data_IF_364673222064
#
_entry.id   IF_364673222064
#
_cell.length_a   1.000
_cell.length_b   1.000
_cell.length_c   1.000
_cell.angle_alpha   90.00
_cell.angle_beta   90.00
_cell.angle_gamma   90.00
#
_symmetry.space_group_name_H-M   'P 1'
#
loop_
_entity.id
_entity.type
_entity.pdbx_description
1 polymer ?
#
# COMPACT_ATOMS: atom_id res chain seq x y z
N UNK A 1 20.34 -4.86 3.55
CA UNK A 1 20.73 -5.75 2.71
C UNK A 1 19.73 -6.42 2.07
N UNK A 2 19.61 -6.20 0.29
CA UNK A 2 18.58 -6.54 -0.25
C UNK A 2 17.80 -8.10 -0.33
N UNK A 3 17.22 -8.12 -0.27
CA UNK A 3 16.57 -10.20 0.03
C UNK A 3 17.34 -10.68 -1.50
N UNK A 4 17.37 -10.51 -2.78
CA UNK A 4 17.82 -11.47 -3.37
C UNK A 4 19.29 -11.27 -3.95
N UNK A 5 20.18 -10.37 -2.85
CA UNK A 5 21.23 -10.22 -3.08
C UNK A 5 22.86 -11.55 -2.55
N UNK A 6 21.76 -12.24 -1.61
CA UNK A 6 21.93 -13.36 -1.45
C UNK A 6 21.28 -14.95 -1.73
N UNK A 7 21.37 -15.77 -2.15
CA UNK A 7 20.44 -16.81 -2.87
C UNK A 7 20.07 -17.45 -1.86
N UNK A 8 20.24 -17.34 -0.49
CA UNK A 8 20.03 -18.22 0.78
C UNK A 8 18.10 -18.26 0.99
N UNK A 9 17.92 -16.63 0.82
CA UNK A 9 16.49 -16.16 1.03
C UNK A 9 15.41 -16.88 0.31
N UNK A 10 15.55 -17.60 -0.85
CA UNK A 10 14.28 -17.69 -1.96
C UNK A 10 13.93 -18.80 -2.01
N UNK A 11 12.40 -18.86 -1.77
CA UNK A 11 11.73 -20.47 -1.70
C UNK A 11 11.46 -20.93 -3.33
N UNK A 12 12.51 -21.59 -2.96
CA UNK A 12 12.70 -22.32 -4.92
C UNK A 12 11.79 -23.03 -5.20
N UNK A 13 10.59 -23.35 -4.23
CA UNK A 13 9.37 -24.22 -4.59
C UNK A 13 8.15 -23.17 -4.44
N UNK A 14 8.60 -21.90 -5.04
CA UNK A 14 7.45 -20.71 -5.00
C UNK A 14 8.01 -19.77 -6.57
N UNK A 15 7.55 -19.93 -7.13
CA UNK A 15 7.28 -19.78 -9.23
C UNK A 15 7.69 -18.29 -8.54
N UNK A 16 6.88 -17.32 -8.38
CA UNK A 16 7.17 -16.19 -7.80
C UNK A 16 8.20 -15.59 -7.38
N UNK A 17 8.47 -16.16 -6.09
CA UNK A 17 9.82 -15.99 -5.86
C UNK A 17 11.23 -15.73 -6.28
N UNK A 18 11.57 -17.12 -7.42
CA UNK A 18 12.02 -17.28 -7.98
C UNK A 18 12.44 -16.60 -9.48
N UNK A 19 11.33 -16.00 -9.60
CA UNK A 19 10.89 -15.15 -10.61
C UNK A 19 11.77 -13.65 -10.52
N UNK A 20 10.97 -13.09 -9.73
CA UNK A 20 11.90 -11.99 -8.43
C UNK A 20 13.01 -12.20 -8.39
N UNK A 21 13.79 -13.20 -8.11
CA UNK A 21 15.44 -13.07 -7.84
C UNK A 21 16.15 -13.09 -9.48
N UNK A 22 15.26 -14.12 -10.23
CA UNK A 22 15.49 -13.59 -11.59
C UNK A 22 15.37 -12.37 -12.27
N UNK A 23 14.43 -11.40 -12.03
CA UNK A 23 14.54 -10.37 -12.44
C UNK A 23 15.50 -9.04 -11.67
N UNK A 24 15.97 -9.50 -10.55
CA UNK A 24 16.41 -8.50 -9.82
C UNK A 24 18.19 -8.85 -10.30
N UNK A 25 18.76 -10.52 -9.98
CA UNK A 25 20.12 -10.18 -10.71
C UNK A 25 20.36 -10.21 -11.34
N UNK A 26 19.43 -10.25 -13.13
CA UNK A 26 19.40 -10.09 -14.15
C UNK A 26 19.07 -8.76 -14.77
N UNK A 27 18.64 -7.52 -13.98
CA UNK A 27 18.32 -5.98 -14.46
C UNK A 27 17.53 -6.33 -15.16
N UNK A 28 16.34 -7.16 -14.97
CA UNK A 28 15.11 -7.23 -15.70
C UNK A 28 15.53 -7.79 -17.42
N UNK A 29 16.85 -8.45 -17.55
CA UNK A 29 16.72 -9.01 -19.09
C UNK A 29 16.49 -10.71 -18.86
N UNK A 30 16.46 -11.18 -18.01
CA UNK A 30 15.39 -12.24 -18.11
C UNK A 30 14.53 -12.38 -16.50
N UNK A 31 12.99 -13.17 -16.54
CA UNK A 31 12.60 -13.55 -15.63
C UNK A 31 11.19 -12.76 -15.75
N UNK A 32 11.18 -11.73 -16.52
CA UNK A 32 10.24 -10.61 -16.53
C UNK A 32 8.79 -12.03 -16.90
N UNK A 33 9.06 -12.20 -18.35
CA UNK A 33 8.24 -13.23 -18.98
C UNK A 33 7.45 -14.53 -18.26
N UNK A 34 8.60 -15.11 -17.83
CA UNK A 34 8.24 -15.90 -16.71
C UNK A 34 7.41 -15.50 -15.39
N UNK A 35 7.70 -14.25 -15.35
CA UNK A 35 6.70 -13.93 -13.67
C UNK A 35 5.65 -13.55 -14.78
N UNK A 36 5.77 -13.05 -15.79
CA UNK A 36 4.01 -12.63 -16.22
C UNK A 36 2.97 -13.43 -16.54
N UNK A 37 3.90 -14.69 -17.04
CA UNK A 37 3.19 -16.05 -17.37
C UNK A 37 2.44 -16.71 -16.00
N UNK A 38 3.70 -16.68 -14.69
CA UNK A 38 3.51 -17.13 -13.24
C UNK A 38 2.17 -16.37 -12.56
N UNK A 39 2.20 -15.24 -12.75
CA UNK A 39 0.81 -14.39 -12.06
C UNK A 39 -0.36 -14.07 -13.32
N UNK A 40 -0.13 -14.58 -13.48
CA UNK A 40 -1.21 -14.28 -15.10
C UNK A 40 -2.40 -15.67 -14.48
N UNK A 41 -3.28 -15.25 -13.85
CA UNK A 41 -4.47 -15.88 -13.56
C UNK A 41 -6.03 -15.51 -14.09
N UNK A 42 -6.64 -16.07 -14.35
CA UNK A 42 -8.12 -15.42 -15.41
C UNK A 42 -9.30 -14.90 -13.94
N UNK A 43 -8.46 -14.36 -12.47
CA UNK A 43 -8.72 -13.49 -12.02
C UNK A 43 -7.89 -12.27 -11.51
N UNK A 44 -7.25 -12.03 -11.99
CA UNK A 44 -6.30 -11.04 -12.18
C UNK A 44 -6.00 -10.36 -13.74
N UNK A 45 -6.57 -9.76 -13.23
CA UNK A 45 -6.70 -8.38 -15.42
C UNK A 45 -5.54 -7.98 -15.36
N UNK A 46 -4.34 -7.85 -14.18
CA UNK A 46 -2.87 -7.66 -14.40
C UNK A 46 -2.35 -8.38 -15.31
N UNK A 47 -2.78 -9.80 -15.39
CA UNK A 47 -2.09 -10.84 -15.94
C UNK A 47 -2.63 -10.96 -17.26
N UNK A 48 -3.81 -10.24 -18.24
CA UNK A 48 -4.76 -10.36 -19.13
C UNK A 48 -4.59 -9.48 -20.15
N UNK A 49 -4.55 -7.74 -19.61
CA UNK A 49 -4.69 -6.52 -20.11
C UNK A 49 -3.84 -5.15 -18.87
N UNK A 50 -4.70 -4.37 -19.13
CA UNK A 50 -4.34 -3.47 -18.50
C UNK A 50 -4.93 -3.52 -17.06
N UNK A 51 -4.07 -4.33 -16.45
CA UNK A 51 -4.24 -4.34 -14.88
C UNK A 51 -4.57 -2.73 -13.96
N UNK A 52 -4.61 -3.41 -12.50
CA UNK A 52 -4.09 -2.33 -11.48
C UNK A 52 -2.96 -2.65 -11.02
N UNK A 53 -2.34 -1.97 -10.70
CA UNK A 53 -1.14 -2.47 -9.82
C UNK A 53 -1.27 -2.26 -8.26
N UNK A 54 -2.03 -1.58 -8.09
CA UNK A 54 -2.68 -2.09 -6.45
C UNK A 54 -3.28 -3.43 -6.65
N UNK A 55 -3.67 -4.16 -7.25
CA UNK A 55 -4.22 -5.20 -7.17
C UNK A 55 -3.17 -6.41 -7.18
N UNK A 56 -1.83 -5.64 -8.39
CA UNK A 56 -0.85 -6.78 -8.91
C UNK A 56 0.27 -6.60 -6.76
N UNK A 57 0.24 -5.52 -6.25
CA UNK A 57 1.05 -5.60 -5.38
C UNK A 57 0.31 -6.42 -3.73
N UNK A 58 -1.24 -6.65 -3.83
CA UNK A 58 -2.33 -7.31 -3.21
C UNK A 58 -1.98 -8.85 -3.35
N UNK A 59 -1.75 -9.27 -4.50
CA UNK A 59 -1.45 -10.47 -4.84
C UNK A 59 -0.24 -10.97 -4.47
N UNK A 60 1.28 -10.08 -4.90
CA UNK A 60 2.56 -10.47 -4.63
C UNK A 60 2.63 -10.77 -3.02
N UNK A 61 1.76 -9.88 -2.07
CA UNK A 61 1.93 -10.13 -0.69
C UNK A 61 1.16 -11.98 -0.03
N UNK A 62 -0.14 -12.00 -0.98
CA UNK A 62 -0.94 -13.26 -0.82
C UNK A 62 0.31 -14.53 -0.90
N UNK A 63 1.20 -14.54 -2.46
CA UNK A 63 1.84 -15.44 -2.54
C UNK A 63 3.39 -15.60 -1.92
N UNK A 64 3.85 -14.22 -1.47
CA UNK A 64 4.84 -13.82 -0.82
C UNK A 64 5.27 -13.89 0.24
N UNK A 65 5.10 -15.01 1.69
CA UNK A 65 4.48 -14.58 3.19
C UNK A 65 6.15 -13.41 3.51
N UNK A 66 7.23 -13.16 2.95
CA UNK A 66 7.83 -11.90 3.91
C UNK A 66 8.09 -10.76 3.30
N UNK A 67 7.03 -10.87 1.53
CA UNK A 67 6.24 -9.36 1.19
C UNK A 67 4.70 -9.41 2.70
N UNK A 68 4.00 -10.18 2.20
CA UNK A 68 2.77 -9.94 3.64
C UNK A 68 3.32 -9.67 5.10
N UNK A 69 4.13 -9.83 5.00
CA UNK A 69 4.70 -9.91 6.76
C UNK A 69 5.36 -7.89 6.77
N UNK A 70 5.44 -7.94 5.76
CA UNK A 70 6.41 -6.14 5.66
C UNK A 70 5.34 -5.53 5.39
N UNK A 71 3.70 -5.93 4.71
CA UNK A 71 2.71 -4.79 4.54
C UNK A 71 1.97 -5.18 5.45
N UNK A 72 1.46 -5.93 6.34
CA UNK A 72 0.66 -6.47 6.96
C UNK A 72 0.45 -6.01 8.40
N UNK A 73 -0.38 -5.35 8.98
CA UNK A 73 -1.12 -4.59 10.35
C UNK A 73 -2.26 -5.20 10.89
N UNK A 74 -2.32 -4.95 11.91
CA UNK A 74 -3.50 -4.99 12.52
C UNK A 74 -4.61 -3.68 12.21
N UNK A 75 -5.67 -3.90 12.33
CA UNK A 75 -6.43 -3.08 12.50
C UNK A 75 -8.01 -3.13 13.15
N UNK A 76 -8.67 -2.56 13.45
CA UNK A 76 -9.80 -2.59 14.58
C UNK A 76 -11.30 -1.49 13.83
N UNK A 77 -12.42 -2.36 14.11
CA UNK A 77 -13.50 -1.41 13.81
C UNK A 77 -14.31 -1.73 15.18
N UNK A 78 -14.06 0.21 15.75
CA UNK A 78 -14.70 0.27 17.16
C UNK A 78 -16.31 0.62 16.85
N UNK A 79 -17.25 0.38 17.38
CA UNK A 79 -18.39 0.60 17.33
C UNK A 79 -19.26 0.88 18.69
N UNK A 80 -19.66 2.15 18.64
CA UNK A 80 -20.29 2.34 19.60
C UNK A 80 -21.62 2.38 19.31
N UNK A 81 -22.85 2.37 20.50
CA UNK A 81 -23.86 2.11 20.43
C UNK A 81 -24.54 3.73 20.67
N UNK A 82 -25.27 3.93 19.88
CA UNK A 82 -25.79 5.60 20.55
C UNK A 82 -26.72 5.34 21.47
N UNK A 83 -27.80 4.58 21.95
CA UNK A 83 -28.16 4.70 22.83
C UNK A 83 -28.04 4.44 24.14
N UNK A 84 -27.13 3.05 24.35
CA UNK A 84 -27.21 2.17 25.50
C UNK A 84 -25.00 2.44 25.89
N UNK A 85 -24.61 3.17 24.70
CA UNK A 85 -22.79 3.64 25.06
C UNK A 85 -22.14 2.20 25.00
N UNK A 86 -22.66 1.31 24.58
CA UNK A 86 -21.94 -0.01 24.71
C UNK A 86 -20.88 -0.49 23.14
N UNK A 87 -19.95 -0.31 23.69
CA UNK A 87 -18.41 -0.64 22.71
C UNK A 87 -18.18 -2.06 22.38
N UNK A 88 -18.07 -1.79 20.91
CA UNK A 88 -17.46 -3.22 20.75
C UNK A 88 -16.46 -3.03 19.64
N UNK A 89 -15.66 -3.72 19.58
CA UNK A 89 -14.24 -3.82 18.71
C UNK A 89 -13.46 -5.06 17.99
N UNK A 90 -14.10 -5.32 16.92
CA UNK A 90 -13.81 -6.33 16.17
C UNK A 90 -12.45 -6.14 15.74
N UNK A 91 -11.55 -6.95 15.21
CA UNK A 91 -10.08 -6.72 15.24
C UNK A 91 -9.87 -7.33 13.75
N UNK A 92 -8.94 -6.97 12.84
CA UNK A 92 -9.00 -7.63 11.89
C UNK A 92 -7.61 -7.32 11.05
N UNK A 93 -6.92 -7.62 10.12
CA UNK A 93 -5.51 -7.40 9.69
C UNK A 93 -5.51 -6.44 8.13
N UNK A 94 -5.04 -5.95 7.61
CA UNK A 94 -5.13 -5.35 6.61
C UNK A 94 -3.48 -5.22 6.11
N UNK A 95 -3.69 -5.09 4.79
CA UNK A 95 -2.21 -4.85 4.10
C UNK A 95 -1.66 -3.40 3.30
N UNK A 96 -3.32 -3.01 3.17
CA UNK A 96 -3.15 -1.49 2.67
C UNK A 96 -4.33 -0.76 3.49
N UNK A 97 -3.85 0.76 3.05
CA UNK A 97 -5.33 1.79 3.73
C UNK A 97 -5.80 2.15 2.44
N UNK A 98 -7.08 1.90 2.11
CA UNK A 98 -7.94 2.46 1.20
C UNK A 98 -8.31 3.82 1.53
N UNK A 99 -8.10 4.84 0.58
CA UNK A 99 -8.56 6.43 1.29
C UNK A 99 -9.37 6.59 0.28
N UNK A 100 -10.27 7.35 0.51
CA UNK A 100 -11.49 7.83 0.22
C UNK A 100 -11.67 9.64 0.43
N UNK A 101 -11.02 10.37 0.12
CA UNK A 101 -10.94 11.75 0.60
C UNK A 101 -11.70 12.31 0.04
N UNK A 102 -12.32 13.73 0.55
CA UNK A 102 -13.69 14.07 0.27
C UNK A 102 -13.77 15.07 -0.60
N UNK A 103 -12.48 15.75 -1.08
CA UNK A 103 -12.19 16.10 -2.00
C UNK A 103 -10.22 15.77 -2.72
N UNK A 104 -10.64 16.05 -3.97
CA UNK A 104 -9.37 15.99 -4.43
C UNK A 104 -8.05 16.73 -3.93
N UNK A 105 -6.64 16.70 -3.64
CA UNK A 105 -5.59 17.64 -3.17
C UNK A 105 -5.73 17.97 -1.63
N UNK A 106 -6.46 17.18 -0.82
CA UNK A 106 -6.36 16.93 0.22
C UNK A 106 -5.04 16.73 1.30
N UNK A 107 -4.18 17.21 2.14
CA UNK A 107 -3.29 16.31 2.73
C UNK A 107 -3.55 14.77 2.90
N UNK A 108 -2.02 13.96 2.81
CA UNK A 108 -2.05 12.57 2.96
C UNK A 108 -2.87 12.43 4.57
N UNK A 109 -2.29 13.03 5.35
CA UNK A 109 -2.51 13.27 6.96
C UNK A 109 -4.13 13.70 7.01
N UNK A 110 -4.88 14.56 6.39
CA UNK A 110 -5.93 15.23 6.25
C UNK A 110 -6.99 13.92 6.28
N UNK A 111 -6.33 13.22 4.82
CA UNK A 111 -7.33 12.13 4.37
C UNK A 111 -7.69 10.68 5.23
N UNK A 112 -6.03 10.65 5.99
CA UNK A 112 -6.38 9.53 7.31
C UNK A 112 -6.79 9.86 8.16
N UNK A 113 -7.22 11.18 8.53
CA UNK A 113 -7.78 12.08 9.52
C UNK A 113 -9.39 11.48 9.44
N UNK A 114 -9.80 11.56 7.85
CA UNK A 114 -10.87 11.40 7.45
C UNK A 114 -11.34 9.93 7.79
N UNK A 115 -10.63 8.67 7.44
CA UNK A 115 -10.64 7.84 7.07
C UNK A 115 -11.27 7.01 8.47
N UNK A 116 -10.10 7.81 9.84
CA UNK A 116 -10.47 7.31 10.96
C UNK A 116 -11.63 7.69 11.48
N UNK A 117 -11.50 9.03 11.35
CA UNK A 117 -13.08 9.67 11.95
C UNK A 117 -14.31 8.95 12.20
N UNK A 118 -14.76 8.90 13.11
CA UNK A 118 -16.32 8.12 13.70
C UNK A 118 -17.59 8.74 12.85
N UNK A 119 -18.03 7.75 12.05
CA UNK A 119 -19.11 7.29 11.32
C UNK A 119 -20.21 6.78 11.77
N UNK A 120 -21.30 7.82 11.47
CA UNK A 120 -22.43 6.79 12.27
C UNK A 120 -23.13 5.69 10.86
N UNK A 121 -23.68 4.71 11.45
CA UNK A 121 -24.46 3.60 10.83
C UNK A 121 -25.70 3.71 11.54
N UNK A 122 -26.76 4.71 11.08
CA UNK A 122 -28.29 4.49 11.21
C UNK A 122 -28.98 3.05 11.57
N UNK A 123 -28.19 2.47 10.73
CA UNK A 123 -29.25 1.12 10.23
C UNK A 123 -28.72 -0.20 11.25
N UNK A 124 -27.37 -0.04 11.83
CA UNK A 124 -26.93 -1.13 12.87
C UNK A 124 -27.85 -1.39 14.24
N UNK A 125 -28.09 -2.51 13.96
CA UNK A 125 -28.75 -2.87 15.35
C UNK A 125 -27.89 -3.06 16.11
N UNK A 126 -27.64 -2.49 17.93
CA UNK A 126 -27.09 -2.99 18.91
C UNK A 126 -27.45 -4.17 19.02
N UNK A 127 -26.28 -5.13 19.99
CA UNK A 127 -26.61 -6.53 20.09
C UNK A 127 -27.20 -6.21 22.04
N UNK A 128 -26.66 -5.28 22.68
CA UNK A 128 -26.91 -5.18 24.05
C UNK A 128 -27.71 -4.22 23.74
N UNK A 129 -28.97 -3.48 23.39
CA UNK A 129 -30.48 -3.25 23.37
C UNK A 129 -31.10 -3.04 22.69
N UNK A 130 -30.96 -3.58 21.00
CA UNK A 130 -31.79 -3.49 19.92
C UNK A 130 -31.90 -2.24 19.65
N UNK A 131 -31.72 -1.64 19.83
CA UNK A 131 -31.76 0.01 19.15
C UNK A 131 -30.69 0.05 17.62
N UNK A 132 -31.56 0.76 17.31
CA UNK A 132 -30.42 1.35 15.89
C UNK A 132 -29.90 2.66 16.05
N UNK A 133 -28.43 2.67 15.46
CA UNK A 133 -27.82 3.60 14.88
C UNK A 133 -26.69 3.43 16.03
N UNK A 134 -25.44 3.21 15.38
CA UNK A 134 -23.91 2.93 16.21
C UNK A 134 -23.04 4.28 15.51
N UNK A 135 -21.64 4.75 15.65
CA UNK A 135 -20.96 5.16 15.61
C UNK A 135 -19.73 3.73 14.95
N UNK A 136 -19.30 4.06 14.29
CA UNK A 136 -17.97 3.32 13.75
C UNK A 136 -16.77 3.67 13.50
N UNK A 137 -15.75 3.84 14.27
CA UNK A 137 -14.22 4.42 13.70
C UNK A 137 -13.24 3.03 13.61
N UNK A 138 -12.52 3.03 12.50
CA UNK A 138 -11.23 2.80 12.23
C UNK A 138 -10.12 2.84 13.00
N UNK A 139 -9.50 1.99 13.42
CA UNK A 139 -8.41 2.15 14.54
C UNK A 139 -7.33 1.37 14.06
N UNK A 140 -5.91 2.00 14.20
CA UNK A 140 -4.82 1.03 13.51
C UNK A 140 -4.14 0.77 15.07
N UNK A 141 -4.27 -0.97 14.65
CA UNK A 141 -3.57 -1.54 16.20
C UNK A 141 -2.25 -1.78 15.89
N UNK A 142 -1.73 -1.92 14.89
CA UNK A 142 0.18 -1.81 14.51
C UNK A 142 0.60 -1.29 12.93
N UNK A 143 1.76 -1.29 13.29
CA UNK A 143 2.36 -0.27 11.80
C UNK A 143 3.68 -0.87 11.41
N UNK A 144 3.08 -0.81 10.39
CA UNK A 144 3.64 -2.23 9.38
C UNK A 144 5.09 -1.47 9.08
N UNK A 145 6.12 -2.64 8.52
CA UNK A 145 7.30 -1.76 8.17
C UNK A 145 6.83 -1.41 6.71
N UNK A 146 6.47 -1.72 5.39
CA UNK A 146 5.79 -0.70 4.63
C UNK A 146 4.29 -0.12 4.77
N UNK A 147 3.97 0.93 4.73
CA UNK A 147 2.74 1.03 4.73
C UNK A 147 2.74 1.99 2.95
N UNK A 148 1.24 1.54 2.65
CA UNK A 148 0.45 1.43 1.61
C UNK A 148 -0.41 2.10 1.70
N UNK A 149 -0.86 3.04 1.28
CA UNK A 149 -2.41 4.11 0.52
C UNK A 149 -2.60 3.78 -0.50
N UNK A 150 -3.69 3.35 -0.69
CA UNK A 150 -4.39 3.29 -2.43
C UNK A 150 -5.70 4.45 -2.30
N UNK A 151 -5.34 5.29 -3.61
CA UNK A 151 -6.77 6.13 -3.40
C UNK A 151 -6.54 6.54 -5.10
N UNK A 152 -8.01 6.46 -5.59
CA UNK A 152 -8.04 6.96 -6.63
C UNK A 152 -8.99 8.25 -6.76
N UNK A 153 -8.58 9.02 -5.78
CA UNK A 153 -9.06 10.42 -5.75
C UNK A 153 -7.47 10.96 -5.42
N UNK A 154 -7.19 12.27 -5.85
CA UNK A 154 -5.65 12.82 -6.21
C UNK A 154 -5.66 12.90 -4.51
N UNK A 155 -4.30 12.46 -4.19
CA UNK A 155 -3.96 13.32 -2.60
C UNK A 155 -2.63 14.16 -2.64
N UNK A 156 -2.64 14.88 -1.55
CA UNK A 156 -1.36 15.99 -1.68
C UNK A 156 -0.40 14.98 -0.48
N UNK A 157 0.69 14.61 -0.77
CA UNK A 157 1.73 13.32 -0.52
C UNK A 157 2.87 14.40 -0.33
N UNK A 158 3.62 14.03 1.34
CA UNK A 158 5.10 14.17 1.58
C UNK A 158 5.90 13.71 1.28
N UNK A 159 7.53 13.66 1.89
CA UNK A 159 8.24 12.81 1.38
C UNK A 159 8.77 12.02 2.65
N UNK A 160 8.17 12.18 4.07
CA UNK A 160 8.25 12.22 5.21
C UNK A 160 6.37 12.06 5.87
N UNK A 161 6.07 10.60 6.27
CA UNK A 161 4.68 11.12 7.41
C UNK A 161 4.83 10.46 8.50
N UNK A 162 4.48 10.70 9.26
CA UNK A 162 4.49 11.25 10.76
C UNK A 162 3.40 10.20 11.27
N UNK A 163 3.33 9.44 11.51
CA UNK A 163 1.78 8.44 11.98
C UNK A 163 1.98 7.85 13.35
N UNK A 164 1.82 8.74 14.54
CA UNK A 164 1.34 8.10 15.83
C UNK A 164 3.02 7.89 16.50
N UNK A 165 3.37 9.33 16.12
CA UNK A 165 5.12 9.22 16.16
C UNK A 165 6.05 8.13 15.45
N UNK A 166 5.29 7.20 14.48
CA UNK A 166 6.23 6.21 13.93
C UNK A 166 6.20 6.95 12.46
N UNK A 167 7.85 7.52 12.32
CA UNK A 167 8.08 8.12 11.07
C UNK A 167 8.16 7.34 9.92
N UNK A 168 7.75 7.67 9.04
CA UNK A 168 7.33 6.46 7.53
C UNK A 168 7.96 7.87 6.20
N UNK A 169 9.22 7.04 5.53
CA UNK A 169 9.70 7.55 4.43
C UNK A 169 8.92 6.96 3.20
N UNK A 170 8.19 8.02 2.38
CA UNK A 170 8.20 7.41 1.37
C UNK A 170 9.83 6.81 0.30
N UNK A 171 8.94 5.80 -0.39
CA UNK A 171 10.29 5.10 -1.89
C UNK A 171 9.38 4.76 -2.50
N UNK A 172 8.35 4.96 -2.93
CA UNK A 172 7.94 4.76 -3.96
C UNK A 172 6.10 5.29 -4.20
N UNK A 173 5.83 6.17 -5.10
CA UNK A 173 4.87 6.64 -5.77
C UNK A 173 4.31 6.04 -7.41
N UNK A 174 3.23 5.44 -7.17
CA UNK A 174 2.88 4.40 -8.19
C UNK A 174 1.68 5.76 -8.88
N UNK A 175 1.65 6.11 -10.20
CA UNK A 175 0.86 6.97 -10.83
C UNK A 175 0.11 6.33 -12.19
N UNK A 176 -1.09 7.21 -12.33
CA UNK A 176 -2.08 6.35 -13.77
C UNK A 176 -2.93 7.94 -14.13
N UNK A 177 -2.51 7.86 -15.25
CA UNK A 177 -2.69 8.91 -16.62
C UNK A 177 -4.55 8.43 -17.02
N UNK A 178 -5.09 7.13 -16.92
CA UNK A 178 -6.42 6.87 -17.46
C UNK A 178 -5.59 5.82 -19.04
N UNK A 179 -4.26 5.39 -19.18
CA UNK A 179 -4.27 4.50 -19.97
C UNK A 179 -2.81 3.92 -19.63
N UNK A 180 -1.93 4.59 -18.97
CA UNK A 180 -0.27 4.19 -18.78
C UNK A 180 0.02 4.23 -17.25
N UNK A 181 0.92 3.42 -16.69
CA UNK A 181 1.36 3.76 -15.76
C UNK A 181 2.64 3.48 -15.61
N UNK A 182 2.99 4.08 -14.57
CA UNK A 182 4.72 4.82 -14.19
C UNK A 182 4.94 4.37 -12.84
N UNK A 183 6.33 4.59 -12.43
CA UNK A 183 6.21 4.73 -10.78
C UNK A 183 7.53 5.83 -10.56
N UNK A 184 7.28 6.21 -9.82
CA UNK A 184 8.91 7.17 -9.05
C UNK A 184 9.23 6.10 -8.11
N UNK A 185 10.31 5.87 -8.09
CA UNK A 185 10.67 5.06 -6.81
C UNK A 185 12.40 5.24 -6.51
N UNK A 186 12.54 5.04 -5.00
CA UNK A 186 14.16 5.10 -4.87
C UNK A 186 14.69 4.19 -3.89
N UNK A 187 15.71 4.14 -4.05
CA UNK A 187 16.22 2.52 -2.91
C UNK A 187 16.04 3.19 -1.63
N UNK A 188 15.90 2.09 -0.86
CA UNK A 188 16.09 2.29 0.66
C UNK A 188 17.22 2.08 1.21
N UNK A 189 17.84 2.82 2.32
CA UNK A 189 17.05 4.07 3.02
C UNK A 189 17.10 5.15 2.47
N UNK A 190 16.46 6.26 3.44
CA UNK A 190 16.03 8.12 2.34
C UNK A 190 17.80 8.47 2.52
N UNK A 191 17.77 8.73 1.08
CA UNK A 191 19.06 9.90 1.08
C UNK A 191 19.75 8.99 -0.33
N UNK A 192 19.20 8.32 -0.84
CA UNK A 192 19.59 7.92 -2.39
C UNK A 192 18.41 9.05 -3.62
N UNK A 193 18.65 9.26 -4.65
CA UNK A 193 18.20 9.60 -5.94
C UNK A 193 16.72 9.20 -6.28
N UNK A 194 16.14 10.06 -6.36
CA UNK A 194 14.65 9.21 -7.23
C UNK A 194 15.04 9.18 -8.59
N UNK A 195 14.02 8.01 -9.10
CA UNK A 195 13.64 7.98 -10.08
C UNK A 195 12.89 7.98 -10.72
N UNK A 196 12.82 7.94 -12.34
CA UNK A 196 11.21 7.63 -12.87
C UNK A 196 11.46 6.43 -13.79
N UNK A 197 10.40 5.76 -13.34
CA UNK A 197 10.26 3.71 -14.06
C UNK A 197 9.22 4.27 -14.55
N UNK A 198 9.01 4.11 -15.66
CA UNK A 198 8.80 4.84 -17.35
C UNK A 198 8.83 3.93 -18.10
N UNK A 199 8.18 1.79 -17.99
CA UNK A 199 8.62 1.17 -18.89
C UNK A 199 9.96 0.83 -19.17
N UNK A 200 11.24 0.77 -20.37
CA UNK A 200 11.97 0.90 -20.74
C UNK A 200 12.77 2.38 -20.94
N UNK A 201 11.91 3.53 -20.19
CA UNK A 201 12.36 4.78 -19.87
C UNK A 201 12.84 5.14 -18.61
N UNK A 202 14.39 5.05 -18.51
CA UNK A 202 14.37 4.97 -16.12
C UNK A 202 15.64 6.48 -16.49
N UNK A 203 14.79 7.21 -15.68
CA UNK A 203 15.96 8.83 -15.48
C UNK A 203 15.47 8.70 -14.04
N UNK A 204 17.17 9.23 -14.05
CA UNK A 204 17.65 9.45 -12.52
C UNK A 204 16.58 11.47 -12.37
N UNK A 205 16.20 11.43 -11.30
CA UNK A 205 15.49 12.87 -11.19
C UNK A 205 16.45 13.70 -9.81
N UNK A 206 16.43 15.25 -9.96
CA UNK A 206 17.36 15.92 -9.05
C UNK A 206 17.08 15.63 -8.07
N UNK A 207 18.54 15.30 -7.19
CA UNK A 207 18.67 15.04 -5.70
C UNK A 207 17.86 15.94 -5.09
N UNK A 208 17.46 16.93 -5.15
CA UNK A 208 16.47 18.06 -4.50
C UNK A 208 15.39 18.24 -4.14
N UNK A 209 14.67 17.86 -5.05
CA UNK A 209 13.36 17.44 -5.61
C UNK A 209 12.55 15.83 -5.00
N UNK A 210 11.37 15.77 -4.84
CA UNK A 210 10.93 14.70 -4.23
C UNK A 210 9.67 14.76 -5.53
N UNK A 211 9.24 13.19 -5.94
CA UNK A 211 8.29 13.30 -6.77
C UNK A 211 6.81 13.81 -6.10
N UNK A 212 6.24 14.93 -6.84
CA UNK A 212 4.89 15.21 -6.72
C UNK A 212 4.07 15.24 -8.06
N UNK A 213 3.16 14.26 -7.92
CA UNK A 213 2.00 13.67 -8.90
C UNK A 213 0.79 13.83 -8.57
N UNK A 214 -0.21 14.68 -9.20
CA UNK A 214 -1.66 14.98 -9.28
C UNK A 214 -2.09 13.29 -9.41
N UNK A 215 -1.69 12.63 -10.59
CA UNK A 215 -2.04 11.19 -11.14
C UNK A 215 -1.82 10.05 -10.17
N UNK A 216 -0.93 10.30 -9.00
CA UNK A 216 -0.46 8.95 -8.07
C UNK A 216 -1.71 8.31 -7.34
N UNK A 217 -1.71 6.82 -7.41
CA UNK A 217 -2.57 5.85 -7.12
C UNK A 217 -2.29 5.33 -6.31
N UNK A 218 -1.10 4.72 -5.91
CA UNK A 218 -0.19 4.17 -4.85
C UNK A 218 0.58 4.83 -3.89
N UNK A 219 0.91 4.84 -2.49
CA UNK A 219 1.91 5.41 -2.34
C UNK A 219 2.66 4.51 -1.00
N UNK A 220 3.53 4.19 -1.08
CA UNK A 220 4.60 2.65 -0.31
C UNK A 220 5.64 3.69 0.07
N UNK A 221 5.25 3.82 1.48
CA UNK A 221 5.90 3.94 2.58
C UNK A 221 6.89 3.29 3.55
N UNK A 222 8.02 3.43 3.62
CA UNK A 222 8.80 2.53 4.72
C UNK A 222 8.76 3.04 6.15
N UNK A 223 9.01 2.11 6.85
CA UNK A 223 8.33 2.84 8.43
C UNK A 223 10.48 3.05 8.92
N UNK A 224 10.87 3.70 9.22
CA UNK A 224 12.33 3.87 9.94
C UNK A 224 12.02 3.75 11.21
N UNK A 225 12.94 2.79 12.23
CA UNK A 225 12.67 2.58 13.54
C UNK A 225 14.63 2.97 13.52
N UNK A 226 14.82 4.06 14.54
CA UNK A 226 16.03 4.27 14.60
C UNK A 226 16.50 3.10 15.86
#
# INVERSE_FOLDING_TARGET
>A
MDRYSEREDVDKENPVDVCLESIYRNNGTTGLREFFEVIKTTYLPAGENIGDSHELIVHLCDKLPWLDKAFRFETGDRIECGGCKAVQVEKTTAIDVNLVPSRAGIPLLDAIHEYVRPQTISDWKCDKCSHLGCTKQVLFGTFPKVLMFWSTTPIDYSSLLVLNGKKYFLFSVVCFNGGHWWTYARKLPPGHAWYVLDDMNVREMDSKKFPVDRTMRVLLYFLYEN
#
